data_IF_743441425750
#
_entry.id   IF_743441425750
#
_cell.length_a   1.000
_cell.length_b   1.000
_cell.length_c   1.000
_cell.angle_alpha   90.00
_cell.angle_beta   90.00
_cell.angle_gamma   90.00
#
_symmetry.space_group_name_H-M   'P 1'
#
loop_
_entity.id
_entity.type
_entity.pdbx_description
1 polymer ?
#
# COMPACT_ATOMS: atom_id res chain seq x y z
N UNK A 1 13.13 4.92 -7.77
CA UNK A 1 12.53 3.40 -6.78
C UNK A 1 12.84 3.96 -4.78
N UNK A 2 11.54 4.06 -4.30
CA UNK A 2 11.85 4.85 -2.71
C UNK A 2 12.18 3.36 -1.53
N UNK A 3 12.90 3.84 -0.87
CA UNK A 3 13.69 2.48 -0.41
C UNK A 3 13.74 3.14 1.29
N UNK A 4 13.37 1.96 2.51
CA UNK A 4 12.93 2.16 3.33
C UNK A 4 13.63 1.04 4.31
N UNK A 5 14.38 1.57 5.41
CA UNK A 5 15.13 0.66 6.11
C UNK A 5 14.13 0.19 7.18
N UNK A 6 13.60 -0.82 7.64
CA UNK A 6 12.83 -1.60 9.24
C UNK A 6 13.85 -1.36 9.91
N UNK A 7 13.06 -1.46 11.25
CA UNK A 7 14.19 -1.34 12.30
C UNK A 7 14.03 -3.02 13.05
N UNK A 8 13.01 -3.58 12.36
CA UNK A 8 12.65 -5.25 13.29
C UNK A 8 12.96 -5.79 11.85
N UNK A 9 12.27 -5.23 10.84
CA UNK A 9 11.97 -6.17 9.42
C UNK A 9 11.20 -7.82 9.74
N UNK A 10 11.21 -8.01 8.48
CA UNK A 10 10.55 -9.81 8.72
C UNK A 10 11.39 -10.80 8.41
N UNK A 11 11.23 -11.75 9.46
CA UNK A 11 11.91 -12.79 9.69
C UNK A 11 10.97 -14.00 8.97
N UNK A 12 12.12 -14.51 7.86
CA UNK A 12 11.43 -15.78 7.24
C UNK A 12 12.92 -16.86 7.33
N UNK A 13 12.25 -17.83 7.94
CA UNK A 13 13.28 -18.92 8.18
C UNK A 13 14.59 -18.25 9.07
N UNK A 14 15.39 -18.27 8.81
CA UNK A 14 16.98 -18.14 9.13
C UNK A 14 17.45 -16.46 8.95
N UNK A 15 16.48 -16.05 8.25
CA UNK A 15 16.79 -14.49 7.60
C UNK A 15 16.16 -13.58 7.83
N UNK A 16 16.90 -12.55 8.63
CA UNK A 16 16.03 -11.03 8.63
C UNK A 16 16.23 -10.25 8.00
N UNK A 17 14.84 -9.81 7.05
CA UNK A 17 14.92 -8.78 5.78
C UNK A 17 14.54 -7.06 6.31
N UNK A 18 15.57 -6.61 6.40
CA UNK A 18 15.47 -5.17 6.67
C UNK A 18 14.79 -3.70 5.81
N UNK A 19 15.42 -3.96 4.33
CA UNK A 19 15.66 -3.44 3.30
C UNK A 19 13.86 -3.51 2.68
N UNK A 20 13.22 -2.36 2.57
CA UNK A 20 12.32 -2.20 1.72
C UNK A 20 12.12 -1.46 0.77
N UNK A 21 11.56 -2.04 -0.34
CA UNK A 21 11.21 -1.04 -1.49
C UNK A 21 10.08 -0.92 -2.45
N UNK A 22 10.08 0.69 -2.22
CA UNK A 22 8.69 0.77 -2.50
C UNK A 22 8.40 1.24 -3.85
N UNK A 23 7.25 0.91 -4.28
CA UNK A 23 6.67 1.44 -5.44
C UNK A 23 5.04 1.93 -5.21
N UNK A 24 4.69 3.41 -6.78
CA UNK A 24 3.23 3.24 -6.87
C UNK A 24 2.33 2.22 -7.15
N UNK A 25 0.94 2.23 -6.44
CA UNK A 25 0.26 1.47 -7.18
C UNK A 25 -0.21 1.40 -8.30
N UNK A 26 -0.30 0.45 -9.42
CA UNK A 26 -1.01 0.40 -10.16
C UNK A 26 -2.77 -0.28 -9.91
N UNK A 27 -3.57 0.22 -11.31
CA UNK A 27 -4.86 0.12 -11.08
C UNK A 27 -5.44 -1.29 -10.74
N UNK A 28 -4.44 -2.33 -11.06
CA UNK A 28 -4.80 -3.63 -11.17
C UNK A 28 -4.63 -4.20 -9.73
N UNK A 29 -3.52 -3.34 -8.85
CA UNK A 29 -3.17 -3.51 -7.44
C UNK A 29 -4.36 -2.13 -6.84
N UNK A 30 -4.87 -1.85 -6.83
CA UNK A 30 -6.16 -1.19 -5.91
C UNK A 30 -7.71 -1.89 -6.33
N UNK A 31 -7.99 -2.32 -7.62
CA UNK A 31 -8.82 -3.45 -7.98
C UNK A 31 -8.56 -4.60 -6.67
N UNK A 32 -7.60 -5.11 -6.88
CA UNK A 32 -7.24 -6.47 -6.29
C UNK A 32 -7.05 -6.79 -4.58
N UNK A 33 -6.55 -5.12 -4.01
CA UNK A 33 -7.05 -4.52 -2.69
C UNK A 33 -8.42 -4.64 -2.37
N UNK A 34 -9.33 -4.03 -3.28
CA UNK A 34 -11.09 -4.00 -3.06
C UNK A 34 -11.51 -5.53 -3.28
N UNK A 35 -11.13 -6.20 -3.87
CA UNK A 35 -11.96 -7.45 -4.27
C UNK A 35 -11.42 -8.64 -2.81
N UNK A 36 -10.14 -8.55 -2.44
CA UNK A 36 -9.50 -9.23 -1.55
C UNK A 36 -10.22 -8.37 0.09
N UNK A 37 -11.05 -7.04 -0.09
CA UNK A 37 -11.08 -6.33 1.14
C UNK A 37 -12.88 -7.14 1.31
N UNK A 38 -13.48 -7.44 0.40
CA UNK A 38 -15.17 -6.86 0.40
C UNK A 38 -15.47 -8.69 1.11
N UNK A 39 -16.37 -8.34 1.68
CA UNK A 39 -17.10 -9.48 2.30
C UNK A 39 -18.24 -9.70 2.27
N UNK A 40 -19.06 -10.66 2.09
CA UNK A 40 -20.65 -11.12 2.11
C UNK A 40 -20.12 -11.15 3.49
N UNK A 41 -22.03 -10.31 4.05
CA UNK A 41 -22.12 -10.16 5.06
C UNK A 41 -24.26 -10.15 5.05
N UNK A 42 -24.48 -11.07 6.31
CA UNK A 42 -26.03 -10.71 6.57
C UNK A 42 -25.81 -9.23 7.17
N UNK A 43 -27.11 -8.60 6.56
CA UNK A 43 -27.44 -7.37 6.97
C UNK A 43 -28.66 -7.07 6.75
N UNK A 44 -29.54 -6.33 8.00
CA UNK A 44 -30.35 -6.17 7.88
C UNK A 44 -31.30 -5.09 6.92
N UNK A 45 -32.60 -5.21 6.11
CA UNK A 45 -33.04 -4.62 5.30
C UNK A 45 -34.11 -3.15 6.19
N UNK A 46 -34.40 -2.87 5.27
CA UNK A 46 -35.98 -1.74 6.01
C UNK A 46 -36.62 -2.30 6.62
N UNK A 47 -37.03 -3.70 6.65
CA UNK A 47 -38.13 -4.67 7.02
C UNK A 47 -37.59 -5.36 8.49
N UNK A 48 -36.24 -4.99 8.88
CA UNK A 48 -35.31 -5.72 9.63
C UNK A 48 -34.89 -7.13 8.84
N UNK A 49 -35.55 -7.78 7.86
CA UNK A 49 -35.10 -9.37 7.89
C UNK A 49 -33.53 -9.03 6.89
N UNK A 50 -32.87 -10.09 7.48
CA UNK A 50 -31.41 -10.24 7.15
C UNK A 50 -31.18 -10.98 5.72
N UNK A 51 -30.49 -9.91 4.68
CA UNK A 51 -30.02 -10.07 3.27
C UNK A 51 -28.81 -10.32 3.01
N UNK A 52 -28.21 -10.96 2.33
CA UNK A 52 -26.41 -10.95 1.64
C UNK A 52 -26.12 -8.92 1.61
N UNK A 53 -25.34 -8.80 1.35
CA UNK A 53 -24.99 -7.24 1.13
C UNK A 53 -23.34 -7.54 1.13
N UNK A 54 -22.65 -6.70 0.05
CA UNK A 54 -21.43 -6.88 0.10
C UNK A 54 -20.60 -5.60 1.11
N UNK A 55 -19.80 -6.25 2.42
CA UNK A 55 -19.07 -4.96 2.89
C UNK A 55 -17.73 -4.90 2.58
N UNK A 56 -16.98 -4.14 2.20
CA UNK A 56 -15.81 -3.30 1.85
C UNK A 56 -15.04 -2.92 3.69
N UNK A 57 -14.18 -4.10 3.61
CA UNK A 57 -13.53 -3.50 5.39
C UNK A 57 -12.63 -2.39 4.74
N UNK A 58 -12.93 -1.28 5.65
CA UNK A 58 -11.65 -0.25 5.28
C UNK A 58 -10.37 -0.86 5.94
N UNK A 59 -10.51 -1.47 7.18
CA UNK A 59 -9.14 -1.76 7.96
C UNK A 59 -8.20 -2.70 6.72
N UNK A 60 -9.02 -3.39 6.44
CA UNK A 60 -8.56 -4.59 4.55
C UNK A 60 -7.81 -3.51 4.46
N UNK A 61 -8.89 -2.57 3.52
CA UNK A 61 -8.46 -2.26 2.25
C UNK A 61 -7.10 -1.29 2.39
N UNK A 62 -6.87 -0.67 3.73
CA UNK A 62 -5.30 -0.27 3.99
C UNK A 62 -4.82 -1.49 4.29
N UNK A 63 -4.23 -2.53 4.64
CA UNK A 63 -3.90 -3.64 4.68
C UNK A 63 -3.05 -3.73 3.10
N UNK A 64 -4.25 -4.24 2.21
CA UNK A 64 -4.05 -4.27 1.54
C UNK A 64 -3.57 -4.02 0.16
N UNK A 65 -3.43 -2.49 0.33
CA UNK A 65 -3.03 -1.39 -0.17
C UNK A 65 -1.07 -1.03 0.15
N UNK A 66 -1.08 -0.95 1.30
CA UNK A 66 0.29 -1.13 1.68
C UNK A 66 1.15 -2.18 1.79
N UNK A 67 0.74 -3.55 1.50
CA UNK A 67 1.36 -4.20 1.06
C UNK A 67 1.89 -4.78 -0.38
N UNK A 68 0.82 -4.04 -1.22
CA UNK A 68 1.29 -4.02 -2.83
C UNK A 68 1.92 -2.70 -2.86
N UNK A 69 2.27 -1.86 -1.95
CA UNK A 69 3.62 -1.17 -2.51
C UNK A 69 4.67 -1.38 -1.87
N UNK A 70 4.82 -2.47 -1.35
CA UNK A 70 6.04 -3.20 -1.14
C UNK A 70 6.55 -4.18 -2.25
N UNK A 71 7.56 -3.66 -3.48
CA UNK A 71 7.65 -3.97 -4.04
C UNK A 71 8.81 -5.33 -4.00
N UNK A 72 9.41 -4.94 -2.66
CA UNK A 72 10.53 -6.12 -2.08
C UNK A 72 10.88 -5.59 -1.14
N UNK A 73 11.55 -6.38 0.01
CA UNK A 73 11.73 -6.56 1.35
C UNK A 73 13.07 -7.75 1.60
N UNK A 74 14.10 -7.05 1.50
CA UNK A 74 14.95 -7.94 1.37
C UNK A 74 15.34 -9.35 -0.30
N UNK A 75 15.37 -10.23 0.20
CA UNK A 75 15.32 -10.97 -1.31
C UNK A 75 13.52 -11.82 -1.49
N UNK A 76 12.64 -11.11 -0.25
CA UNK A 76 11.01 -10.96 -0.67
C UNK A 76 10.43 -10.48 -2.10
N UNK A 77 10.61 -10.80 -3.19
CA UNK A 77 9.63 -9.95 -4.36
C UNK A 77 8.56 -9.85 -3.62
N UNK A 78 7.95 -8.72 -4.14
CA UNK A 78 6.97 -8.30 -3.33
C UNK A 78 5.38 -8.22 -4.56
N UNK A 79 4.30 -8.16 -4.24
CA UNK A 79 3.65 -7.61 -2.95
C UNK A 79 3.71 -8.40 -2.17
N UNK A 80 4.26 -8.23 -0.53
CA UNK A 80 4.21 -8.59 0.55
C UNK A 80 2.77 -9.86 0.60
N UNK A 81 2.80 -11.46 1.21
CA UNK A 81 1.51 -11.93 1.34
C UNK A 81 1.21 -11.26 2.48
N UNK A 82 -0.51 -11.59 2.74
CA UNK A 82 -1.48 -10.64 3.82
C UNK A 82 -0.65 -11.05 5.27
N UNK A 83 -0.24 -12.85 5.27
CA UNK A 83 0.78 -13.18 6.14
C UNK A 83 2.24 -13.16 6.84
N UNK A 84 3.04 -13.02 5.49
CA UNK A 84 4.13 -11.89 5.87
C UNK A 84 3.73 -10.90 6.31
N UNK A 85 2.79 -10.12 5.70
CA UNK A 85 2.75 -8.17 6.05
C UNK A 85 2.23 -7.82 7.53
N UNK A 86 1.66 -9.29 8.12
CA UNK A 86 1.53 -9.67 9.46
C UNK A 86 2.38 -10.06 10.24
N UNK A 87 3.70 -10.06 10.31
CA UNK A 87 4.57 -10.66 11.01
C UNK A 87 5.14 -9.17 11.26
N UNK A 88 4.80 -8.32 10.71
CA UNK A 88 5.62 -6.74 11.01
C UNK A 88 5.38 -6.12 12.24
N UNK A 89 6.25 -5.30 12.94
CA UNK A 89 6.07 -4.81 14.16
C UNK A 89 5.29 -3.46 13.74
N UNK A 90 4.47 -3.28 14.70
CA UNK A 90 4.16 -1.73 14.45
C UNK A 90 4.51 -0.52 14.20
N UNK A 91 6.34 -0.80 14.55
CA UNK A 91 7.42 0.26 14.24
C UNK A 91 7.92 0.29 12.70
N UNK A 92 7.43 -1.01 12.47
CA UNK A 92 7.91 -0.86 10.71
C UNK A 92 7.14 -0.83 9.87
N UNK A 93 5.67 -1.21 10.40
CA UNK A 93 4.66 -0.28 9.65
C UNK A 93 4.16 1.08 9.70
N UNK A 94 4.58 1.70 10.45
CA UNK A 94 4.71 3.49 10.32
C UNK A 94 5.82 3.61 9.76
N UNK A 95 7.06 3.22 9.60
CA UNK A 95 7.74 2.64 8.53
C UNK A 95 7.73 3.33 6.97
N UNK A 96 7.00 2.09 6.46
CA UNK A 96 6.20 2.05 5.17
C UNK A 96 5.18 3.22 5.05
N UNK A 97 4.57 2.75 6.19
CA UNK A 97 3.41 3.99 5.81
C UNK A 97 4.08 5.79 5.40
N UNK A 98 5.17 6.27 6.10
CA UNK A 98 5.68 7.14 6.40
C UNK A 98 7.06 7.42 4.66
N UNK A 99 7.34 6.16 4.40
CA UNK A 99 7.91 5.87 3.04
C UNK A 99 7.25 5.61 1.85
N UNK A 100 5.83 5.46 2.03
CA UNK A 100 5.02 5.63 0.99
C UNK A 100 4.23 7.17 0.43
N UNK A 101 4.02 7.95 1.70
CA UNK A 101 3.65 8.95 2.11
C UNK A 101 4.72 10.22 1.06
N UNK A 102 6.37 9.89 1.58
CA UNK A 102 7.25 10.63 1.53
C UNK A 102 7.86 10.17 -0.54
N UNK A 103 7.10 8.70 -0.84
CA UNK A 103 7.21 8.65 -2.31
C UNK A 103 5.87 9.50 -3.24
N UNK A 104 5.21 9.50 -2.30
CA UNK A 104 3.75 10.55 -3.14
C UNK A 104 4.32 11.60 -2.97
N UNK A 105 4.61 12.73 -2.31
CA UNK A 105 5.10 13.59 -2.08
C UNK A 105 6.42 14.32 -2.69
N UNK A 106 7.34 12.95 -3.34
CA UNK A 106 8.38 13.59 -4.47
C UNK A 106 7.66 13.39 -5.17
N UNK A 107 6.83 12.50 -6.20
CA UNK A 107 6.36 12.27 -7.38
C UNK A 107 5.57 13.66 -7.87
N UNK A 108 4.35 13.86 -6.62
CA UNK A 108 3.66 15.41 -6.74
C UNK A 108 4.67 16.69 -6.76
N UNK A 109 5.77 16.66 -5.78
CA UNK A 109 7.10 17.86 -6.35
C UNK A 109 7.32 17.57 -7.52
N UNK A 110 8.04 16.39 -8.20
CA UNK A 110 8.03 16.67 -9.63
C UNK A 110 7.43 16.74 -10.52
N UNK A 111 5.73 16.60 -10.41
CA UNK A 111 5.24 16.80 -11.14
C UNK A 111 4.62 18.71 -11.59
N UNK A 112 4.95 19.25 -10.10
CA UNK A 112 4.95 20.69 -10.28
C UNK A 112 6.01 21.33 -10.65
N UNK A 113 7.06 20.88 -10.48
CA UNK A 113 8.53 21.35 -11.11
C UNK A 113 8.37 21.46 -12.82
N UNK A 114 7.87 19.96 -13.38
CA UNK A 114 8.00 19.83 -14.69
C UNK A 114 6.77 20.90 -15.15
N UNK A 115 5.90 20.99 -14.81
CA UNK A 115 4.72 21.82 -14.72
C UNK A 115 5.14 23.62 -15.24
N UNK A 116 6.12 23.79 -13.55
CA UNK A 116 6.47 25.37 -14.06
C UNK A 116 7.25 25.34 -15.40
N UNK A 117 8.36 24.52 -15.20
CA UNK A 117 9.53 24.54 -16.49
C UNK A 117 8.54 24.43 -18.13
N UNK A 118 7.58 24.20 -18.13
CA UNK A 118 7.06 23.65 -19.19
C UNK A 118 6.17 25.75 -19.42
N UNK A 119 5.82 26.34 -18.70
CA UNK A 119 4.73 27.60 -18.52
C UNK A 119 6.08 28.56 -18.68
N UNK A 120 7.19 28.44 -18.43
CA UNK A 120 8.52 29.69 -18.36
C UNK A 120 8.81 29.13 -19.68
N UNK A 121 8.69 28.21 -20.72
CA UNK A 121 9.06 27.73 -22.28
C UNK A 121 8.35 28.28 -23.19
N UNK A 122 6.94 29.06 -23.13
CA UNK A 122 6.10 29.20 -24.52
C UNK A 122 5.68 31.01 -24.41
N UNK A 123 7.37 31.43 -24.32
CA UNK A 123 7.69 32.70 -25.10
C UNK A 123 8.50 33.04 -26.00
N UNK A 124 8.17 32.47 -27.23
CA UNK A 124 9.52 32.26 -28.34
C UNK A 124 8.87 32.21 -29.69
#
# INVERSE_FOLDING_TARGET
MHQVTLQKGLTVGDKQHLNAVLRPLSAGDIIAAMEESERVIMAPNAEGKYEPALLLSNALMGVNTLRRQVAMLGDIQGPLEVEQFKLLSDIDLDLLQKGVTAMDMATAKAIVERGRDVATGSDD
#
